data_IF_679149290289
#
_entry.id   IF_679149290289
#
_cell.length_a   1.000
_cell.length_b   1.000
_cell.length_c   1.000
_cell.angle_alpha   90.00
_cell.angle_beta   90.00
_cell.angle_gamma   90.00
#
_symmetry.space_group_name_H-M   'P 1'
#
loop_
_entity.id
_entity.type
_entity.pdbx_description
1 polymer ?
#
# COMPACT_ATOMS: atom_id res chain seq x y z
N UNK A 1 29.80 46.96 -5.35
CA UNK A 1 28.94 46.98 -7.03
C UNK A 1 28.63 45.66 -7.39
N UNK A 2 27.80 44.81 -6.48
CA UNK A 2 26.47 45.16 -6.26
C UNK A 2 25.50 45.86 -7.62
N UNK A 3 23.98 45.31 -8.22
CA UNK A 3 22.92 44.70 -7.31
C UNK A 3 22.23 43.58 -7.63
N UNK A 4 21.38 42.75 -6.83
CA UNK A 4 20.13 41.63 -7.21
C UNK A 4 19.35 42.32 -8.09
N UNK A 5 19.18 41.23 -8.46
CA UNK A 5 17.17 41.12 -8.82
C UNK A 5 17.05 39.74 -8.97
N UNK A 6 15.80 39.74 -7.92
CA UNK A 6 15.11 38.29 -8.74
C UNK A 6 13.76 38.60 -9.57
N UNK A 7 13.19 37.21 -9.89
CA UNK A 7 12.41 37.40 -10.94
C UNK A 7 10.74 36.50 -10.09
N UNK A 8 9.59 36.94 -10.05
CA UNK A 8 8.80 36.51 -8.94
C UNK A 8 7.98 36.50 -10.37
N UNK A 9 7.10 34.96 -10.44
CA UNK A 9 5.85 34.82 -11.21
C UNK A 9 4.89 35.22 -10.41
N UNK A 10 3.79 36.09 -11.02
CA UNK A 10 2.68 36.90 -10.85
C UNK A 10 1.68 35.99 -11.43
N UNK A 11 0.67 35.53 -10.66
CA UNK A 11 -0.96 34.81 -11.02
C UNK A 11 -1.49 35.84 -11.72
N UNK A 12 -2.23 36.13 -12.28
CA UNK A 12 -3.02 36.74 -13.60
C UNK A 12 -4.50 36.14 -12.94
N UNK A 13 -5.44 37.15 -12.80
CA UNK A 13 -7.02 36.96 -12.30
C UNK A 13 -7.39 37.30 -13.69
N UNK A 14 -8.75 37.09 -14.60
CA UNK A 14 -9.47 37.40 -15.37
C UNK A 14 -10.44 37.98 -14.65
N UNK A 15 -11.16 39.32 -15.11
CA UNK A 15 -12.16 40.35 -14.56
C UNK A 15 -13.78 40.06 -15.36
N UNK A 16 -14.60 40.13 -14.27
CA UNK A 16 -15.92 40.18 -14.64
C UNK A 16 -16.58 41.18 -15.67
N UNK A 17 -17.31 41.27 -16.42
CA UNK A 17 -18.87 42.21 -16.82
C UNK A 17 -20.30 41.37 -17.03
N UNK A 18 -20.51 42.16 -15.63
CA UNK A 18 -22.11 42.41 -15.49
C UNK A 18 -23.51 42.21 -16.77
N UNK A 19 -24.66 41.96 -16.08
CA UNK A 19 -25.41 42.51 -15.79
C UNK A 19 -26.90 42.10 -15.74
N UNK A 20 -27.35 42.36 -13.83
CA UNK A 20 -28.57 43.06 -13.80
C UNK A 20 -29.97 42.50 -14.10
N UNK A 21 -30.82 42.17 -12.85
CA UNK A 21 -31.97 42.78 -12.48
C UNK A 21 -32.26 42.96 -11.10
N UNK A 22 -32.94 43.85 -10.39
CA UNK A 22 -33.70 43.85 -9.44
C UNK A 22 -34.74 43.20 -8.58
N UNK A 23 -35.28 43.42 -6.97
CA UNK A 23 -35.82 42.63 -6.27
C UNK A 23 -35.84 42.66 -5.19
N UNK A 24 -35.85 44.01 -4.35
CA UNK A 24 -36.72 44.09 -2.82
C UNK A 24 -35.88 43.51 -1.50
N UNK A 25 -35.62 44.26 -0.96
CA UNK A 25 -35.33 43.75 0.68
C UNK A 25 -36.26 43.51 1.27
N UNK A 26 -35.58 42.62 2.62
CA UNK A 26 -35.89 42.74 4.02
C UNK A 26 -35.12 41.77 5.34
N UNK A 27 -34.57 42.34 5.71
CA UNK A 27 -34.08 41.86 6.79
C UNK A 27 -35.18 41.08 7.89
N UNK A 28 -34.58 39.99 7.56
CA UNK A 28 -35.04 38.88 9.08
C UNK A 28 -34.17 37.94 9.70
N UNK A 29 -33.66 38.37 10.92
CA UNK A 29 -33.01 37.73 11.46
C UNK A 29 -33.87 36.68 12.21
N UNK A 30 -33.51 35.57 12.01
CA UNK A 30 -34.23 34.02 12.51
C UNK A 30 -32.94 33.10 12.85
N UNK A 31 -32.52 32.83 14.24
CA UNK A 31 -31.80 32.18 15.42
C UNK A 31 -32.62 30.75 14.92
N UNK A 32 -32.29 29.98 14.88
CA UNK A 32 -32.80 28.52 15.32
C UNK A 32 -31.71 27.67 15.34
N UNK A 33 -31.30 27.31 15.96
CA UNK A 33 -30.41 26.18 17.08
C UNK A 33 -31.06 25.22 16.62
N UNK A 34 -30.38 24.40 16.12
CA UNK A 34 -30.73 23.23 15.39
C UNK A 34 -29.15 22.49 15.75
N UNK A 35 -29.88 22.13 17.51
CA UNK A 35 -29.23 21.29 18.09
C UNK A 35 -29.20 19.75 17.54
N UNK A 36 -28.14 19.16 16.78
CA UNK A 36 -27.81 17.60 15.99
C UNK A 36 -26.92 17.39 17.18
N UNK A 37 -28.37 16.63 18.14
CA UNK A 37 -27.77 15.54 18.86
C UNK A 37 -27.18 15.00 18.40
N UNK A 38 -25.62 14.26 17.69
CA UNK A 38 -24.76 13.34 17.60
C UNK A 38 -24.88 13.19 19.36
N UNK A 39 -25.27 11.75 18.95
CA UNK A 39 -25.19 10.37 19.97
C UNK A 39 -23.57 9.66 19.45
N UNK A 40 -22.58 10.53 19.78
CA UNK A 40 -21.46 9.74 20.10
C UNK A 40 -21.69 8.87 21.31
N UNK A 41 -21.49 7.61 21.30
CA UNK A 41 -21.50 6.90 22.08
C UNK A 41 -20.62 6.73 23.57
N UNK A 42 -21.08 6.97 24.17
CA UNK A 42 -20.25 7.08 25.49
C UNK A 42 -19.24 6.30 25.86
N UNK A 43 -18.06 6.40 25.30
CA UNK A 43 -17.26 5.07 25.40
C UNK A 43 -16.74 4.77 26.94
N UNK A 44 -18.19 4.08 27.51
CA UNK A 44 -18.00 3.22 29.02
C UNK A 44 -17.17 2.12 28.05
N UNK A 45 -15.61 2.46 28.47
CA UNK A 45 -14.79 1.32 28.62
C UNK A 45 -13.80 2.06 29.81
N UNK A 46 -14.05 1.69 30.77
CA UNK A 46 -13.53 1.00 32.19
C UNK A 46 -12.23 -0.12 31.67
N UNK A 47 -11.61 0.30 30.71
CA UNK A 47 -10.50 -0.94 30.50
C UNK A 47 -9.39 -0.14 31.58
N UNK A 48 -8.92 -0.42 32.89
CA UNK A 48 -7.89 -0.30 33.40
C UNK A 48 -6.67 -0.14 32.87
N UNK A 49 -6.07 1.25 32.93
CA UNK A 49 -4.62 1.51 32.18
C UNK A 49 -3.76 0.74 32.43
N UNK A 50 -3.69 -0.01 33.71
CA UNK A 50 -3.08 -1.28 33.76
C UNK A 50 -2.64 -2.02 32.93
N UNK A 51 -3.73 -2.66 32.20
CA UNK A 51 -3.62 -3.68 31.23
C UNK A 51 -2.76 -3.36 30.11
N UNK A 52 -2.21 -1.84 29.77
CA UNK A 52 -2.10 -1.74 28.19
C UNK A 52 -0.31 -1.74 28.18
N UNK A 53 -0.13 -2.45 27.38
CA UNK A 53 1.09 -3.17 26.94
C UNK A 53 1.86 -1.73 26.06
N UNK A 54 3.08 -1.63 25.98
CA UNK A 54 3.94 -1.15 25.27
C UNK A 54 3.50 -1.50 23.51
N UNK A 55 3.77 -2.33 23.32
CA UNK A 55 2.90 -3.14 22.26
C UNK A 55 1.77 -2.43 21.75
N UNK A 56 0.62 -2.30 22.36
CA UNK A 56 -0.83 -1.99 22.12
C UNK A 56 -0.66 -0.71 22.27
N UNK A 57 -0.16 -0.23 23.08
CA UNK A 57 0.35 1.46 23.00
C UNK A 57 0.55 1.86 21.72
N UNK A 58 2.00 1.47 21.24
CA UNK A 58 2.26 1.36 19.72
C UNK A 58 1.18 1.28 18.57
N UNK A 59 0.74 0.13 18.45
CA UNK A 59 -0.32 -0.59 17.45
C UNK A 59 -1.61 0.66 17.82
N UNK A 60 -2.09 1.21 18.84
CA UNK A 60 -3.37 1.97 18.70
C UNK A 60 -2.74 3.39 18.26
N UNK A 61 -1.58 3.98 18.36
CA UNK A 61 -0.70 5.19 17.80
C UNK A 61 -0.81 4.94 16.03
N UNK A 62 -0.02 4.03 15.93
CA UNK A 62 0.08 3.46 14.58
C UNK A 62 -1.72 3.37 13.38
N UNK A 63 -2.59 2.93 14.37
CA UNK A 63 -4.23 2.92 14.30
C UNK A 63 -4.52 4.40 14.11
N UNK A 64 -4.08 4.97 14.86
CA UNK A 64 -4.73 6.34 14.60
C UNK A 64 -3.89 7.44 13.82
N UNK A 65 -2.67 7.38 13.46
CA UNK A 65 -1.52 7.96 12.28
C UNK A 65 -2.36 7.69 11.27
N UNK A 66 -2.51 6.28 11.17
CA UNK A 66 -2.85 5.63 9.92
C UNK A 66 -4.63 6.55 9.49
N UNK A 67 -5.50 6.07 10.09
CA UNK A 67 -6.70 6.79 10.46
C UNK A 67 -6.98 8.12 9.84
N UNK A 68 -6.12 8.73 10.70
CA UNK A 68 -6.40 10.56 10.74
C UNK A 68 -5.26 10.98 9.60
N UNK A 69 -4.44 10.72 9.21
CA UNK A 69 -3.30 10.79 8.47
C UNK A 69 -2.26 11.90 8.82
N UNK A 70 -1.85 11.68 10.25
CA UNK A 70 -1.29 12.71 10.81
C UNK A 70 -0.32 12.47 10.24
N UNK A 71 0.98 13.75 9.98
CA UNK A 71 2.10 14.07 9.88
C UNK A 71 3.19 13.09 10.85
N UNK A 72 4.40 12.86 10.68
CA UNK A 72 5.68 12.22 11.55
C UNK A 72 5.69 13.51 12.14
N UNK A 73 5.87 14.63 12.23
CA UNK A 73 5.47 16.12 13.68
C UNK A 73 4.85 15.81 14.04
N UNK A 74 3.40 15.90 13.56
CA UNK A 74 1.96 15.56 14.27
C UNK A 74 2.07 14.34 15.19
N UNK A 75 2.59 13.31 14.97
CA UNK A 75 2.80 12.36 16.39
C UNK A 75 4.05 12.37 16.80
N UNK A 76 4.99 13.07 16.94
CA UNK A 76 6.18 13.36 17.74
C UNK A 76 5.74 14.64 18.76
N UNK A 77 4.70 15.19 18.21
CA UNK A 77 3.93 15.72 19.47
C UNK A 77 2.70 15.38 20.52
N UNK A 78 1.91 14.70 19.44
CA UNK A 78 1.42 13.42 20.27
C UNK A 78 2.34 12.89 21.31
N UNK A 79 2.93 11.85 21.07
CA UNK A 79 3.91 11.22 21.90
C UNK A 79 4.45 12.15 23.09
N UNK A 80 4.80 13.27 22.70
CA UNK A 80 5.56 14.18 23.97
C UNK A 80 4.07 14.83 24.91
N UNK A 81 2.62 14.52 24.24
CA UNK A 81 1.57 15.66 25.17
C UNK A 81 1.33 14.09 25.86
N UNK A 82 1.84 12.87 25.33
CA UNK A 82 1.44 11.52 26.41
C UNK A 82 2.92 11.28 27.31
N UNK A 83 4.03 11.88 26.90
CA UNK A 83 4.45 11.79 28.49
C UNK A 83 4.57 13.16 28.88
N UNK A 84 4.10 14.23 29.00
CA UNK A 84 3.30 15.35 29.65
C UNK A 84 2.51 14.56 30.41
N UNK A 85 1.58 14.03 29.81
CA UNK A 85 0.42 13.42 30.71
C UNK A 85 0.81 12.20 31.73
N UNK A 86 2.17 11.93 31.59
CA UNK A 86 3.31 10.77 32.21
C UNK A 86 2.07 9.10 32.03
N UNK A 87 2.11 9.29 30.85
CA UNK A 87 1.07 7.91 30.17
C UNK A 87 2.39 6.73 29.93
N UNK A 88 2.17 5.59 31.03
CA UNK A 88 3.31 4.09 30.51
C UNK A 88 3.61 3.96 29.14
N UNK A 89 4.79 3.83 29.30
CA UNK A 89 5.07 2.84 28.20
C UNK A 89 5.30 3.47 26.64
N UNK A 90 5.04 4.81 26.86
CA UNK A 90 5.19 5.91 25.54
C UNK A 90 6.38 5.81 24.65
N UNK A 91 6.25 5.29 23.47
CA UNK A 91 7.51 5.80 22.61
C UNK A 91 8.37 6.58 22.57
N UNK A 92 9.76 6.93 22.47
CA UNK A 92 10.17 8.26 22.81
C UNK A 92 9.77 8.95 21.36
N UNK A 93 10.08 8.21 20.21
CA UNK A 93 9.30 9.24 19.22
C UNK A 93 8.91 8.16 18.03
N UNK A 94 8.27 8.74 17.11
CA UNK A 94 7.54 7.83 16.01
C UNK A 94 8.24 6.59 15.33
N UNK A 95 9.96 6.79 15.42
CA UNK A 95 10.83 6.16 14.88
C UNK A 95 10.84 4.89 15.81
N UNK A 96 10.82 4.70 16.82
CA UNK A 96 10.91 3.95 17.70
C UNK A 96 9.63 3.51 17.99
N UNK A 97 8.77 4.05 17.77
CA UNK A 97 7.26 3.20 17.76
C UNK A 97 7.21 2.35 16.93
N UNK A 98 7.66 2.84 15.34
CA UNK A 98 7.67 2.18 14.33
C UNK A 98 8.69 0.79 14.34
N UNK A 99 9.62 0.99 14.66
CA UNK A 99 10.78 -0.50 15.66
C UNK A 99 10.11 -0.80 16.49
N UNK A 100 9.44 -0.82 17.44
CA UNK A 100 8.77 -1.50 18.61
C UNK A 100 7.89 -2.77 17.42
N UNK A 101 6.90 -2.14 16.64
CA UNK A 101 6.13 -2.74 15.91
C UNK A 101 6.72 -3.90 15.16
N UNK A 102 7.91 -3.55 14.38
CA UNK A 102 9.04 -4.47 13.16
C UNK A 102 9.43 -5.67 14.71
N UNK A 103 10.06 -5.42 15.67
CA UNK A 103 10.40 -6.35 16.27
C UNK A 103 9.60 -7.68 17.06
N UNK A 104 8.14 -7.43 16.67
CA UNK A 104 7.03 -8.25 17.93
C UNK A 104 6.83 -9.37 16.27
N UNK A 105 6.73 -8.87 15.06
CA UNK A 105 6.94 -9.86 13.76
C UNK A 105 7.98 -10.78 13.57
N UNK A 106 7.54 -12.11 14.64
CA UNK A 106 8.66 -13.41 15.21
C UNK A 106 8.60 -14.00 13.88
N UNK A 107 8.16 -13.70 12.74
CA UNK A 107 8.57 -14.13 11.35
C UNK A 107 10.10 -14.47 10.86
N UNK A 108 10.55 -16.15 10.97
CA UNK A 108 11.67 -16.86 10.78
C UNK A 108 12.67 -16.11 9.04
N UNK A 109 11.67 -14.70 8.67
CA UNK A 109 12.43 -14.57 7.92
C UNK A 109 11.79 -13.21 7.54
N UNK A 110 12.63 -11.85 6.99
CA UNK A 110 11.86 -10.83 6.43
C UNK A 110 10.68 -10.75 5.77
N UNK A 111 9.95 -10.16 5.65
CA UNK A 111 8.50 -10.38 5.29
C UNK A 111 8.66 -9.96 4.01
N UNK A 112 9.75 -9.27 3.82
CA UNK A 112 10.33 -8.74 2.39
C UNK A 112 11.58 -8.27 1.79
N UNK A 113 12.06 -8.93 0.80
CA UNK A 113 13.53 -8.77 0.62
C UNK A 113 13.63 -7.07 -0.73
N UNK A 114 14.63 -6.50 -0.22
CA UNK A 114 14.96 -5.23 -1.15
C UNK A 114 15.79 -5.78 -1.76
N UNK A 115 15.29 -5.77 -3.60
CA UNK A 115 16.63 -6.02 -4.54
C UNK A 115 16.63 -5.02 -5.52
N UNK A 116 17.33 -4.69 -5.91
CA UNK A 116 17.64 -3.34 -6.90
C UNK A 116 18.38 -3.98 -8.06
N UNK A 117 17.64 -2.63 -8.95
CA UNK A 117 17.58 -3.25 -10.74
C UNK A 117 19.06 -2.47 -11.19
N UNK A 118 19.91 -3.08 -11.49
CA UNK A 118 21.44 -2.77 -12.13
C UNK A 118 20.59 -1.99 -13.91
N UNK A 119 20.76 -0.75 -13.88
CA UNK A 119 20.60 -0.36 -15.24
C UNK A 119 21.26 -0.55 -16.47
N UNK A 120 22.59 -1.11 -16.25
CA UNK A 120 23.82 -1.50 -16.88
C UNK A 120 23.05 -2.80 -17.72
N UNK A 121 22.84 -3.72 -16.79
CA UNK A 121 22.40 -5.88 -17.46
C UNK A 121 21.36 -5.51 -17.37
N UNK A 122 20.50 -4.83 -16.96
CA UNK A 122 18.86 -4.65 -16.62
C UNK A 122 18.71 -6.38 -16.01
N UNK A 123 19.59 -6.57 -14.90
CA UNK A 123 19.56 -7.57 -14.23
C UNK A 123 19.04 -7.34 -12.28
N UNK A 124 18.30 -8.00 -11.92
CA UNK A 124 18.08 -7.81 -10.52
C UNK A 124 19.03 -8.68 -9.62
N UNK A 125 19.39 -7.43 -8.39
CA UNK A 125 20.29 -7.97 -7.91
C UNK A 125 19.82 -8.06 -6.30
N UNK A 126 20.31 -9.02 -5.18
CA UNK A 126 19.65 -8.92 -4.05
C UNK A 126 20.76 -8.40 -2.92
N UNK A 127 21.67 -7.72 -3.87
CA UNK A 127 22.99 -6.50 -3.48
C UNK A 127 22.20 -5.37 -3.77
N UNK A 128 22.40 -4.49 -2.14
CA UNK A 128 22.04 -3.39 -2.90
C UNK A 128 23.07 -2.17 -3.05
N UNK A 129 24.08 -2.98 -2.93
CA UNK A 129 25.44 -2.00 -3.18
C UNK A 129 26.19 -2.23 -4.51
N UNK A 130 26.03 -3.57 -5.00
CA UNK A 130 26.39 -3.50 -6.38
C UNK A 130 25.94 -4.53 -7.17
N UNK A 131 25.99 -5.29 -8.45
CA UNK A 131 25.59 -6.38 -9.57
C UNK A 131 26.11 -7.17 -9.31
N UNK A 132 25.25 -8.19 -9.37
CA UNK A 132 25.48 -9.51 -9.47
C UNK A 132 26.59 -10.32 -10.53
N UNK A 133 26.19 -9.31 -11.55
CA UNK A 133 27.10 -9.87 -13.12
C UNK A 133 28.61 -9.36 -12.78
N UNK A 134 29.34 -10.18 -13.23
CA UNK A 134 30.69 -9.90 -12.67
C UNK A 134 31.47 -9.23 -13.58
N UNK A 135 30.58 -9.24 -15.00
CA UNK A 135 31.29 -8.70 -16.22
C UNK A 135 30.60 -6.75 -15.82
N UNK A 136 29.69 -6.44 -15.33
CA UNK A 136 29.01 -5.56 -15.15
C UNK A 136 30.18 -4.25 -14.51
N UNK A 137 30.52 -3.49 -14.75
CA UNK A 137 30.72 -2.14 -14.47
C UNK A 137 30.86 -1.74 -12.94
N UNK A 138 29.44 -1.94 -12.86
CA UNK A 138 28.72 -2.27 -11.20
C UNK A 138 28.68 -3.39 -10.22
N UNK A 139 29.49 -4.50 -10.19
CA UNK A 139 29.71 -5.25 -10.08
C UNK A 139 30.57 -5.43 -8.42
N UNK A 140 31.86 -4.76 -8.40
CA UNK A 140 32.32 -4.45 -7.34
C UNK A 140 31.63 -3.20 -6.31
N UNK A 141 30.88 -2.55 -7.26
CA UNK A 141 29.87 -1.21 -6.68
C UNK A 141 29.31 -0.50 -7.57
N UNK A 142 28.13 -0.01 -7.35
CA UNK A 142 27.25 1.16 -7.95
C UNK A 142 28.14 2.06 -7.75
N UNK A 143 28.43 2.96 -9.11
CA UNK A 143 29.02 4.21 -9.36
C UNK A 143 28.02 5.56 -8.70
N UNK A 144 27.23 5.36 -9.08
CA UNK A 144 26.12 6.35 -8.22
C UNK A 144 25.17 5.61 -7.39
N UNK A 145 24.17 6.28 -6.07
CA UNK A 145 23.40 5.89 -5.59
C UNK A 145 22.12 5.15 -6.35
N UNK A 146 21.99 3.63 -7.21
CA UNK A 146 20.75 3.36 -7.52
C UNK A 146 19.36 3.87 -6.94
N UNK A 147 18.63 4.47 -8.14
CA UNK A 147 17.14 5.22 -7.62
C UNK A 147 16.14 3.99 -8.21
N UNK A 148 17.00 3.12 -8.43
CA UNK A 148 15.34 1.74 -8.53
C UNK A 148 16.10 0.83 -7.65
N UNK A 149 14.40 0.90 -6.97
CA UNK A 149 14.70 -0.32 -5.63
C UNK A 149 13.23 -1.44 -5.85
N UNK A 150 13.89 -2.24 -5.72
CA UNK A 150 12.55 -3.19 -5.88
C UNK A 150 12.19 -4.15 -4.48
N UNK A 151 10.79 -3.94 -4.07
CA UNK A 151 10.85 -4.65 -2.66
C UNK A 151 10.20 -6.31 -3.18
N UNK A 152 10.62 -7.09 -3.13
CA UNK A 152 9.87 -8.52 -3.19
C UNK A 152 9.26 -9.02 -1.54
N UNK A 153 8.05 -9.04 -1.56
CA UNK A 153 7.31 -9.96 -0.75
C UNK A 153 7.11 -11.40 -0.58
N UNK A 154 7.63 -11.79 0.33
CA UNK A 154 7.27 -13.16 0.86
C UNK A 154 6.18 -13.78 0.69
N UNK A 155 5.36 -14.49 -0.70
CA UNK A 155 3.92 -15.11 -0.73
C UNK A 155 3.06 -16.05 -0.33
N UNK A 156 4.22 -16.99 0.36
CA UNK A 156 3.93 -18.35 0.93
C UNK A 156 2.99 -17.84 2.39
N UNK A 157 3.07 -17.19 3.29
CA UNK A 157 2.37 -16.90 4.44
C UNK A 157 0.61 -16.39 3.81
N UNK A 158 0.89 -15.28 2.78
CA UNK A 158 -0.01 -14.71 2.46
C UNK A 158 -0.92 -16.26 1.63
N UNK A 159 -0.44 -17.12 0.61
CA UNK A 159 -1.08 -18.07 0.21
C UNK A 159 -1.76 -19.29 1.16
N UNK A 160 -1.01 -19.32 2.08
CA UNK A 160 -1.81 -20.22 3.57
C UNK A 160 -2.76 -19.17 4.31
N UNK A 161 -2.86 -18.03 4.12
CA UNK A 161 -3.78 -17.45 5.11
C UNK A 161 -4.90 -17.00 3.98
N UNK A 162 -4.81 -17.36 3.09
CA UNK A 162 -6.08 -17.40 2.12
C UNK A 162 -6.57 -18.96 1.61
N UNK A 163 -5.63 -19.67 1.80
CA UNK A 163 -6.21 -20.78 1.40
C UNK A 163 -6.64 -21.38 3.01
N UNK A 164 -6.46 -21.01 4.29
CA UNK A 164 -7.39 -21.31 5.05
C UNK A 164 -8.67 -20.83 5.54
N UNK A 165 -8.71 -19.68 4.90
CA UNK A 165 -9.85 -18.50 5.11
C UNK A 165 -11.18 -19.49 3.87
N UNK A 166 -10.40 -19.71 2.50
CA UNK A 166 -10.82 -19.57 1.29
C UNK A 166 -11.56 -21.04 1.53
N UNK A 167 -12.55 -21.80 2.41
CA UNK A 167 -13.39 -23.05 2.14
C UNK A 167 -13.43 -23.81 0.93
N UNK A 168 -14.34 -23.37 -0.14
CA UNK A 168 -14.32 -23.65 -1.67
C UNK A 168 -12.79 -23.28 -2.63
N UNK A 169 -12.43 -24.15 -3.25
CA UNK A 169 -12.06 -23.94 -4.49
C UNK A 169 -11.90 -25.16 -5.18
N UNK A 170 -12.11 -24.36 -6.43
CA UNK A 170 -12.56 -25.40 -7.78
C UNK A 170 -11.44 -25.62 -8.45
N UNK A 171 -11.66 -26.95 -8.44
CA UNK A 171 -10.18 -27.63 -9.54
C UNK A 171 -10.55 -28.49 -10.44
N UNK A 172 -10.78 -27.69 -12.17
CA UNK A 172 -11.68 -27.94 -13.03
C UNK A 172 -10.60 -29.53 -13.80
N UNK A 173 -11.13 -30.23 -13.97
CA UNK A 173 -10.61 -31.82 -15.54
C UNK A 173 -10.88 -31.47 -16.47
N UNK A 174 -9.95 -32.09 -17.32
CA UNK A 174 -10.36 -32.06 -18.63
C UNK A 174 -11.47 -32.58 -19.09
N UNK A 175 -12.49 -33.25 -18.03
CA UNK A 175 -13.63 -33.81 -19.00
C UNK A 175 -14.70 -32.88 -17.95
N UNK A 176 -14.49 -31.94 -17.30
CA UNK A 176 -15.16 -30.78 -16.82
C UNK A 176 -15.37 -29.56 -17.66
N UNK A 177 -14.56 -29.25 -18.96
CA UNK A 177 -14.33 -28.09 -19.82
C UNK A 177 -15.02 -28.53 -20.98
N UNK A 178 -15.63 -27.68 -21.53
CA UNK A 178 -16.28 -27.47 -22.98
C UNK A 178 -15.36 -26.50 -23.66
N UNK A 179 -15.12 -27.21 -24.56
CA UNK A 179 -14.49 -25.86 -25.91
C UNK A 179 -14.50 -24.96 -26.23
N UNK A 180 -16.30 -25.05 -26.60
CA UNK A 180 -16.67 -24.04 -27.17
C UNK A 180 -17.96 -23.43 -26.06
N UNK A 181 -17.63 -23.09 -25.21
CA UNK A 181 -18.34 -22.24 -24.03
C UNK A 181 -17.38 -22.15 -22.88
N UNK A 182 -16.62 -20.67 -22.74
CA UNK A 182 -15.52 -20.52 -21.89
C UNK A 182 -16.41 -19.52 -20.66
N UNK A 183 -16.35 -19.85 -19.16
CA UNK A 183 -17.38 -19.53 -18.39
C UNK A 183 -16.39 -18.95 -17.24
N UNK A 184 -15.12 -19.40 -17.21
CA UNK A 184 -14.04 -19.16 -16.15
C UNK A 184 -12.40 -18.99 -16.71
N UNK A 185 -11.15 -18.64 -15.58
CA UNK A 185 -10.13 -18.38 -16.12
C UNK A 185 -9.77 -19.68 -16.61
N UNK A 186 -10.32 -20.87 -16.28
CA UNK A 186 -9.77 -22.13 -16.01
C UNK A 186 -9.88 -22.96 -17.67
N UNK A 187 -11.06 -22.16 -18.57
CA UNK A 187 -11.71 -22.65 -20.12
C UNK A 187 -10.27 -21.94 -21.22
N UNK A 188 -9.71 -21.30 -20.59
CA UNK A 188 -8.53 -20.46 -21.49
C UNK A 188 -7.51 -21.36 -21.58
N UNK A 189 -7.13 -21.27 -23.05
CA UNK A 189 -5.83 -22.18 -23.54
C UNK A 189 -5.11 -22.38 -22.62
N UNK A 190 -4.59 -21.77 -22.23
CA UNK A 190 -2.92 -21.82 -20.90
C UNK A 190 -3.29 -22.61 -19.94
N UNK A 191 -5.05 -22.47 -19.78
CA UNK A 191 -4.78 -23.41 -18.33
C UNK A 191 -5.42 -24.83 -18.67
N UNK A 192 -5.53 -24.88 -20.18
CA UNK A 192 -6.23 -26.05 -20.30
C UNK A 192 -5.04 -26.87 -20.73
N UNK A 193 -3.95 -26.48 -21.43
CA UNK A 193 -2.72 -26.61 -21.66
C UNK A 193 -1.94 -27.19 -20.37
N UNK A 194 -2.09 -26.64 -19.41
CA UNK A 194 -1.69 -27.08 -17.86
C UNK A 194 -2.13 -28.56 -17.26
N UNK A 195 -3.43 -28.40 -17.78
CA UNK A 195 -4.12 -29.32 -17.32
C UNK A 195 -3.94 -30.68 -18.13
N UNK A 196 -3.47 -30.70 -19.04
CA UNK A 196 -2.83 -31.80 -20.13
C UNK A 196 -1.74 -32.10 -19.64
N UNK A 197 -1.18 -31.30 -19.41
CA UNK A 197 0.55 -31.14 -19.30
C UNK A 197 0.66 -32.06 -17.82
N UNK A 198 -0.18 -31.60 -16.69
CA UNK A 198 -0.27 -31.81 -15.04
C UNK A 198 -1.59 -31.99 -14.44
N UNK A 199 -1.90 -33.30 -14.75
CA UNK A 199 -3.06 -34.06 -14.06
C UNK A 199 -2.94 -33.90 -12.67
N UNK A 200 -3.93 -33.59 -12.03
CA UNK A 200 -3.88 -33.76 -10.35
C UNK A 200 -4.95 -32.25 -10.17
N UNK A 201 -4.62 -31.67 -8.80
CA UNK A 201 -4.97 -30.88 -7.91
C UNK A 201 -3.36 -30.07 -7.66
N UNK A 202 -3.61 -28.89 -8.66
CA UNK A 202 -2.56 -27.75 -8.59
C UNK A 202 -3.66 -26.40 -7.96
N UNK A 203 -2.46 -25.49 -7.69
CA UNK A 203 -2.70 -24.29 -7.32
C UNK A 203 -2.27 -23.15 -8.98
N UNK A 204 -2.92 -22.64 -9.35
CA UNK A 204 -2.16 -21.19 -10.67
C UNK A 204 -2.58 -20.09 -9.76
N UNK A 205 -1.43 -19.03 -10.31
CA UNK A 205 -1.15 -17.87 -9.94
C UNK A 205 -1.25 -16.67 -11.36
N UNK A 206 -1.99 -15.75 -11.46
CA UNK A 206 -2.39 -15.02 -12.51
C UNK A 206 -1.90 -13.37 -11.89
N UNK A 207 -1.00 -13.10 -12.88
CA UNK A 207 -0.13 -11.90 -12.56
C UNK A 207 -0.59 -10.90 -12.80
N UNK A 208 -1.09 -9.59 -12.33
CA UNK A 208 -1.33 -8.05 -12.90
C UNK A 208 0.07 -7.79 -13.42
N UNK A 209 -0.16 -7.87 -14.97
CA UNK A 209 1.40 -7.36 -15.85
C UNK A 209 1.51 -5.85 -15.58
N UNK A 210 0.30 -5.41 -15.69
CA UNK A 210 0.30 -3.89 -15.64
C UNK A 210 0.71 -2.87 -14.85
N UNK A 211 0.65 -3.58 -13.06
CA UNK A 211 0.74 -3.63 -11.92
C UNK A 211 -0.26 -2.29 -11.93
N UNK A 212 -0.49 -1.74 -10.16
CA UNK A 212 -1.96 -1.77 -9.77
C UNK A 212 -1.20 0.05 -9.05
N UNK A 213 -1.41 0.75 -10.00
CA UNK A 213 -0.57 2.08 -9.20
C UNK A 213 -1.21 2.75 -7.82
N UNK A 214 -0.76 2.35 -7.15
CA UNK A 214 -1.69 2.59 -5.54
C UNK A 214 -1.14 4.10 -5.20
N UNK A 215 -0.85 4.97 -5.10
CA UNK A 215 -0.51 6.54 -5.21
C UNK A 215 0.65 7.09 -5.72
N UNK A 216 0.14 8.45 -5.80
CA UNK A 216 1.11 9.57 -6.78
C UNK A 216 1.80 10.31 -5.40
N UNK A 217 2.84 10.17 -5.30
CA UNK A 217 3.21 11.52 -4.05
C UNK A 217 4.39 12.05 -4.44
N UNK A 218 4.06 13.45 -5.27
CA UNK A 218 5.53 13.83 -5.65
C UNK A 218 5.99 13.33 -6.82
N UNK A 219 7.29 13.36 -6.97
CA UNK A 219 7.78 12.42 -8.11
C UNK A 219 7.99 10.99 -7.73
N UNK A 220 7.26 10.30 -6.99
CA UNK A 220 7.14 8.72 -7.06
C UNK A 220 5.96 8.59 -7.02
N UNK A 221 5.77 7.10 -7.65
CA UNK A 221 4.87 6.37 -8.40
C UNK A 221 5.13 4.80 -7.89
N UNK A 222 4.08 4.63 -6.56
CA UNK A 222 4.05 3.10 -6.29
C UNK A 222 3.11 1.76 -7.05
N UNK A 223 4.34 1.32 -7.60
CA UNK A 223 3.25 0.27 -8.51
C UNK A 223 3.85 -1.30 -7.80
N UNK A 224 2.06 -2.30 -7.60
CA UNK A 224 2.18 -3.50 -7.09
C UNK A 224 2.44 -4.58 -8.31
N UNK A 225 2.91 -5.56 -7.83
CA UNK A 225 2.71 -6.83 -7.98
C UNK A 225 1.77 -7.60 -7.43
N UNK A 226 0.51 -7.86 -8.10
CA UNK A 226 -0.67 -8.57 -7.59
C UNK A 226 -0.72 -9.58 -8.24
N UNK A 227 -0.84 -10.76 -7.70
CA UNK A 227 -0.84 -12.48 -8.01
C UNK A 227 -3.01 -12.88 -7.28
N UNK A 228 -3.36 -12.85 -8.03
CA UNK A 228 -4.87 -14.10 -7.50
C UNK A 228 -4.38 -15.44 -8.24
N UNK A 229 -5.29 -16.20 -6.87
CA UNK A 229 -5.08 -17.65 -7.17
C UNK A 229 -6.62 -18.14 -7.93
N UNK A 230 -6.19 -18.40 -8.97
CA UNK A 230 -7.79 -18.88 -9.99
C UNK A 230 -8.43 -19.50 -9.76
N UNK A 231 -8.11 -20.72 -8.87
CA UNK A 231 -8.85 -21.75 -7.83
C UNK A 231 -9.83 -21.06 -7.35
N UNK A 232 -9.84 -20.18 -6.22
CA UNK A 232 -10.84 -19.25 -5.76
C UNK A 232 -12.01 -18.62 -6.71
N UNK A 233 -13.25 -19.29 -6.52
CA UNK A 233 -14.46 -18.70 -7.05
C UNK A 233 -14.58 -16.95 -7.74
N UNK A 234 -14.70 -16.99 -8.77
CA UNK A 234 -14.61 -15.98 -9.63
C UNK A 234 -15.22 -14.63 -8.92
N UNK A 235 -16.19 -14.27 -7.93
CA UNK A 235 -16.76 -13.57 -6.92
C UNK A 235 -15.84 -12.89 -5.84
N UNK A 236 -15.16 -13.95 -6.08
CA UNK A 236 -14.37 -13.92 -4.02
C UNK A 236 -12.61 -13.88 -4.76
N UNK A 237 -12.11 -13.64 -5.86
CA UNK A 237 -10.76 -13.83 -6.28
C UNK A 237 -10.10 -12.66 -6.20
N UNK A 238 -10.73 -11.63 -6.70
CA UNK A 238 -9.97 -10.42 -6.84
C UNK A 238 -10.66 -9.32 -5.87
N UNK A 239 -11.19 -9.99 -4.42
CA UNK A 239 -11.30 -9.30 -3.24
C UNK A 239 -9.84 -9.22 -2.65
N UNK A 240 -9.66 -7.45 -2.05
CA UNK A 240 -8.25 -7.66 -1.56
C UNK A 240 -7.94 -8.75 -0.96
N UNK A 241 -9.05 -9.41 0.21
CA UNK A 241 -8.21 -9.93 1.40
C UNK A 241 -7.66 -11.58 0.49
N UNK A 242 -8.07 -11.19 -0.64
CA UNK A 242 -7.63 -12.83 -1.28
C UNK A 242 -6.67 -12.53 -2.88
N UNK A 243 -6.19 -11.00 -2.39
CA UNK A 243 -5.42 -10.51 -3.51
C UNK A 243 -3.85 -10.62 -3.00
N UNK A 244 -2.34 -11.47 -3.63
CA UNK A 244 -1.25 -11.87 -2.87
C UNK A 244 -0.46 -10.26 -3.45
N UNK A 245 0.18 -9.76 -2.29
CA UNK A 245 1.25 -8.89 -3.08
C UNK A 245 2.30 -9.41 -3.17
N UNK A 246 3.22 -9.76 -4.30
CA UNK A 246 4.28 -10.50 -4.61
C UNK A 246 5.74 -8.98 -4.58
N UNK A 247 4.87 -8.06 -4.91
CA UNK A 247 5.77 -7.04 -5.00
C UNK A 247 5.39 -5.66 -5.29
N UNK A 248 6.56 -4.93 -4.70
CA UNK A 248 6.39 -3.37 -4.86
C UNK A 248 7.65 -2.42 -5.51
N UNK A 249 7.27 -1.61 -6.87
CA UNK A 249 7.98 -1.10 -7.03
C UNK A 249 7.91 0.62 -7.23
N UNK A 250 8.81 1.03 -5.78
CA UNK A 250 8.98 2.39 -5.97
C UNK A 250 9.59 3.11 -6.99
N UNK A 251 8.82 4.18 -8.17
CA UNK A 251 9.71 4.53 -9.13
C UNK A 251 8.56 5.51 -9.54
N UNK A 252 9.66 6.26 -10.26
CA UNK A 252 8.62 7.81 -11.10
C UNK A 252 8.03 7.58 -12.54
N UNK A 253 8.13 6.55 -13.01
CA UNK A 253 7.60 5.76 -13.77
C UNK A 253 7.29 3.90 -13.47
N UNK A 254 6.00 3.55 -14.25
CA UNK A 254 5.95 2.06 -14.93
C UNK A 254 7.26 1.09 -14.38
N UNK A 255 7.24 0.27 -14.38
CA UNK A 255 8.57 -0.86 -14.56
C UNK A 255 8.39 -0.82 -16.15
N UNK A 256 9.31 -1.43 -17.12
CA UNK A 256 9.27 -1.26 -18.55
C UNK A 256 8.77 -2.75 -18.49
N UNK A 257 8.25 -3.54 -19.09
CA UNK A 257 8.12 -4.90 -19.60
C UNK A 257 8.55 -5.14 -20.67
N UNK A 258 9.92 -5.21 -20.48
CA UNK A 258 10.95 -5.75 -21.62
C UNK A 258 11.32 -6.74 -21.68
#
# INVERSE_FOLDING_TARGET
MDVHNETEFRIEHEPDSQSQEAGSNSMETDDADGENNDIYPQFESRLAIEDFTKLDLATVLIMFKLRYRITIKGMNSLLNILKLLKVPNVPADYLTLVKLLRTTSTATSPPFIKCTFCPQCELISRHTTNCTNEHCENYKQYKTKIQQHFIEYAIEHQIQSILERETHLTFPTLATTNADVKRDIYDGERYQELLRAKPGRFLTLSLNADGVQMKHCGDVSLWLIIFCINEIHQKQRFQIQNSIIGGLWPGPKKPSQK
#
